data_IF_730670989298
#
_entry.id   IF_730670989298
#
_cell.length_a   1.000
_cell.length_b   1.000
_cell.length_c   1.000
_cell.angle_alpha   90.00
_cell.angle_beta   90.00
_cell.angle_gamma   90.00
#
_symmetry.space_group_name_H-M   'P 1'
#
loop_
_entity.id
_entity.type
_entity.pdbx_description
1 polymer ?
#
# COMPACT_ATOMS: atom_id res chain seq x y z
N UNK A 1 2.51 -36.67 32.16
CA UNK A 1 3.40 -37.14 31.66
C UNK A 1 2.80 -35.74 30.20
N UNK A 2 3.54 -34.35 30.42
CA UNK A 2 3.00 -33.81 29.12
C UNK A 2 3.38 -34.13 27.57
N UNK A 3 2.51 -34.98 27.21
CA UNK A 3 2.50 -35.13 26.01
C UNK A 3 3.32 -34.18 24.67
N UNK A 4 4.09 -34.36 24.23
CA UNK A 4 5.25 -33.32 23.23
C UNK A 4 4.18 -32.33 22.30
N UNK A 5 4.21 -31.44 22.13
CA UNK A 5 4.16 -31.15 21.04
C UNK A 5 5.06 -31.18 19.60
N UNK A 6 4.51 -32.28 18.51
CA UNK A 6 5.41 -32.57 17.76
C UNK A 6 4.99 -31.82 16.41
N UNK A 7 6.30 -31.40 15.73
CA UNK A 7 6.06 -30.41 14.59
C UNK A 7 6.44 -31.27 13.73
N UNK A 8 5.54 -31.50 12.11
CA UNK A 8 5.74 -32.50 11.38
C UNK A 8 5.65 -31.78 10.05
N UNK A 9 6.11 -31.90 8.87
CA UNK A 9 6.21 -31.65 7.64
C UNK A 9 4.16 -32.20 7.52
N UNK A 10 3.30 -31.34 6.47
CA UNK A 10 1.91 -32.00 6.42
C UNK A 10 1.67 -31.58 5.15
N UNK A 11 1.13 -32.80 3.97
CA UNK A 11 0.81 -32.92 2.75
C UNK A 11 -1.04 -32.05 2.51
N UNK A 12 -1.56 -31.73 3.36
CA UNK A 12 -3.09 -31.35 3.50
C UNK A 12 -3.01 -29.82 3.27
N UNK A 13 -2.55 -29.61 2.19
CA UNK A 13 -2.68 -28.14 1.57
C UNK A 13 -2.59 -28.62 0.10
N UNK A 14 -3.18 -27.03 -1.03
CA UNK A 14 -3.14 -26.92 -2.31
C UNK A 14 -2.99 -26.02 -2.71
N UNK A 15 -2.07 -25.68 -3.86
CA UNK A 15 -2.21 -24.59 -4.48
C UNK A 15 -3.47 -24.33 -5.78
N UNK A 16 -3.73 -23.51 -6.07
CA UNK A 16 -5.16 -23.02 -6.90
C UNK A 16 -4.33 -22.94 -8.28
N UNK A 17 -3.45 -23.13 -8.43
CA UNK A 17 -2.33 -23.17 -9.60
C UNK A 17 -2.68 -24.53 -10.33
N UNK A 18 -2.24 -24.21 -11.94
CA UNK A 18 -2.28 -25.50 -12.49
C UNK A 18 -1.22 -27.20 -11.97
N UNK A 19 -1.41 -28.51 -12.72
CA UNK A 19 -1.43 -29.47 -12.06
C UNK A 19 0.52 -29.32 -11.91
N UNK A 20 1.17 -29.28 -13.13
CA UNK A 20 2.23 -28.81 -13.41
C UNK A 20 3.16 -27.81 -12.29
N UNK A 21 2.61 -26.36 -12.29
CA UNK A 21 3.13 -25.52 -11.34
C UNK A 21 2.99 -26.09 -10.09
N UNK A 22 1.93 -27.11 -9.58
CA UNK A 22 1.90 -26.97 -8.24
C UNK A 22 2.58 -28.19 -7.90
N UNK A 23 3.41 -29.22 -8.56
CA UNK A 23 4.23 -30.01 -8.38
C UNK A 23 5.63 -29.44 -7.76
N UNK A 24 5.91 -28.09 -8.04
CA UNK A 24 7.27 -27.41 -8.00
C UNK A 24 7.09 -26.72 -7.13
N UNK A 25 5.45 -25.77 -6.77
CA UNK A 25 5.16 -25.18 -5.60
C UNK A 25 5.40 -26.10 -4.08
N UNK A 26 4.98 -27.09 -4.53
CA UNK A 26 5.39 -28.48 -2.87
C UNK A 26 6.59 -28.44 -2.65
N UNK A 27 7.90 -28.25 -3.58
CA UNK A 27 9.30 -28.18 -3.60
C UNK A 27 9.73 -26.96 -2.37
N UNK A 28 9.01 -25.95 -2.77
CA UNK A 28 9.61 -24.07 -2.64
C UNK A 28 8.75 -23.49 -1.38
N UNK A 29 7.63 -24.32 -1.08
CA UNK A 29 6.82 -23.69 0.12
C UNK A 29 6.14 -25.09 0.52
N UNK A 30 6.34 -25.26 2.02
CA UNK A 30 5.52 -26.42 2.85
C UNK A 30 5.10 -26.12 4.07
N UNK A 31 4.10 -27.09 4.29
CA UNK A 31 3.40 -26.63 5.76
C UNK A 31 3.70 -27.72 6.89
N UNK A 32 3.72 -27.06 7.73
CA UNK A 32 4.23 -27.35 9.21
C UNK A 32 3.38 -27.77 9.78
N UNK A 33 2.79 -28.65 10.64
CA UNK A 33 1.77 -28.81 11.56
C UNK A 33 2.29 -29.36 13.03
N UNK A 34 1.34 -28.40 13.77
CA UNK A 34 1.64 -28.98 15.20
C UNK A 34 0.40 -29.78 15.73
N UNK A 35 0.74 -31.02 16.42
CA UNK A 35 -0.15 -31.96 16.64
C UNK A 35 -0.08 -31.82 18.38
N UNK A 36 -1.41 -31.68 18.97
CA UNK A 36 -1.43 -32.59 19.74
C UNK A 36 -2.54 -33.82 19.94
N UNK A 37 -2.36 -34.66 21.43
CA UNK A 37 -2.80 -35.66 21.56
C UNK A 37 -4.40 -34.80 22.68
N UNK A 38 -5.21 -35.27 22.24
CA UNK A 38 -6.83 -34.65 22.71
C UNK A 38 -6.87 -36.69 23.94
N UNK A 39 -7.04 -36.10 24.72
CA UNK A 39 -7.48 -37.07 25.73
C UNK A 39 -8.97 -37.88 25.74
N UNK A 40 -9.56 -36.67 25.61
CA UNK A 40 -11.18 -37.03 25.38
C UNK A 40 -11.54 -37.55 23.86
N UNK A 41 -11.12 -37.27 22.97
CA UNK A 41 -11.48 -37.74 21.55
C UNK A 41 -10.41 -39.19 21.42
N UNK A 42 -9.39 -38.73 21.89
CA UNK A 42 -8.40 -40.12 21.94
C UNK A 42 -7.70 -40.19 20.74
N UNK A 43 -7.76 -39.00 20.18
CA UNK A 43 -6.84 -38.63 18.25
C UNK A 43 -5.56 -38.05 18.46
N UNK A 44 -4.92 -37.32 17.94
CA UNK A 44 -4.06 -36.27 17.89
C UNK A 44 -4.79 -35.82 16.81
N UNK A 45 -4.96 -34.37 17.03
CA UNK A 45 -5.94 -33.10 16.37
C UNK A 45 -4.75 -31.70 16.17
N UNK A 46 -4.70 -31.68 15.24
CA UNK A 46 -3.89 -30.38 14.31
C UNK A 46 -4.02 -29.29 15.88
N UNK A 47 -3.60 -28.82 16.25
CA UNK A 47 -4.05 -27.32 16.89
C UNK A 47 -3.42 -26.32 16.13
N UNK A 48 -2.18 -26.20 14.79
CA UNK A 48 -1.83 -24.96 14.38
C UNK A 48 -0.85 -25.39 13.34
N UNK A 49 -0.99 -24.74 12.62
CA UNK A 49 0.03 -24.86 11.21
C UNK A 49 0.73 -23.43 10.78
N UNK A 50 1.87 -23.84 10.11
CA UNK A 50 2.72 -22.84 9.25
C UNK A 50 2.87 -22.90 7.92
N UNK A 51 3.35 -22.24 7.07
CA UNK A 51 3.70 -22.06 5.90
C UNK A 51 5.29 -22.13 6.10
N UNK A 52 6.44 -22.60 5.52
CA UNK A 52 7.65 -22.05 5.08
C UNK A 52 8.02 -21.99 3.77
N UNK A 53 9.37 -21.55 3.63
CA UNK A 53 9.55 -21.56 1.81
C UNK A 53 11.11 -22.16 1.97
N UNK A 54 11.24 -22.42 1.18
CA UNK A 54 12.60 -23.47 0.77
C UNK A 54 13.96 -22.22 1.06
N UNK A 55 15.00 -23.15 1.28
CA UNK A 55 16.58 -22.26 1.57
C UNK A 55 16.51 -20.62 0.73
N UNK A 56 15.92 -20.78 0.10
CA UNK A 56 16.59 -19.23 -1.14
C UNK A 56 15.46 -18.02 -1.22
N UNK A 57 15.43 -16.93 -0.95
CA UNK A 57 14.71 -16.12 -0.68
C UNK A 57 13.76 -15.85 -2.19
N UNK A 58 12.12 -15.74 -1.78
CA UNK A 58 11.42 -15.65 -2.84
C UNK A 58 10.97 -14.52 -2.65
N UNK A 59 10.57 -13.42 -4.39
CA UNK A 59 9.93 -13.06 -4.54
C UNK A 59 8.51 -12.24 -3.58
N UNK A 60 8.18 -11.73 -2.66
CA UNK A 60 7.15 -11.45 -1.90
C UNK A 60 6.03 -11.50 -2.55
N UNK A 61 6.12 -10.22 -3.81
CA UNK A 61 5.08 -10.13 -4.31
C UNK A 61 4.33 -11.46 -5.53
N UNK A 62 5.48 -12.25 -6.13
CA UNK A 62 5.13 -13.40 -6.13
C UNK A 62 4.34 -14.29 -5.38
N UNK A 63 4.81 -14.80 -4.37
CA UNK A 63 3.71 -15.06 -3.36
C UNK A 63 2.24 -14.42 -3.09
N UNK A 64 2.25 -13.24 -3.03
CA UNK A 64 1.42 -12.79 -2.32
C UNK A 64 0.39 -13.01 -3.55
N UNK A 65 0.74 -12.82 -4.83
CA UNK A 65 -0.24 -12.57 -5.86
C UNK A 65 -0.39 -13.94 -6.41
N UNK A 66 0.72 -14.95 -6.36
CA UNK A 66 0.36 -15.74 -7.31
C UNK A 66 0.84 -17.41 -6.88
N UNK A 67 0.98 -17.73 -5.55
CA UNK A 67 1.42 -18.58 -4.87
C UNK A 67 1.07 -18.84 -3.57
N UNK A 68 -0.31 -18.85 -3.76
CA UNK A 68 -1.32 -18.99 -2.69
C UNK A 68 -1.28 -19.95 -2.06
N UNK A 69 -1.05 -21.12 -0.93
CA UNK A 69 -1.49 -21.97 -0.53
C UNK A 69 -3.08 -22.41 0.27
N UNK A 70 -3.45 -23.02 0.35
CA UNK A 70 -5.15 -23.20 0.87
C UNK A 70 -4.93 -24.78 1.81
N UNK A 71 -5.03 -24.37 2.79
CA UNK A 71 -4.45 -25.90 4.25
C UNK A 71 -5.95 -25.95 3.63
N UNK A 72 -6.48 -27.26 3.99
CA UNK A 72 -8.08 -27.81 4.28
C UNK A 72 -7.69 -28.90 5.48
N UNK A 73 -8.66 -29.26 6.08
CA UNK A 73 -9.00 -30.35 7.26
C UNK A 73 -9.54 -31.92 6.48
N UNK A 74 -9.35 -32.58 6.87
CA UNK A 74 -9.65 -33.96 6.99
C UNK A 74 -11.14 -34.24 6.19
N UNK A 75 -12.00 -33.18 6.18
CA UNK A 75 -13.23 -32.96 5.49
C UNK A 75 -13.37 -32.20 3.85
N UNK A 76 -11.72 -32.24 3.82
CA UNK A 76 -11.21 -30.80 2.63
C UNK A 76 -12.04 -29.47 2.53
N UNK A 77 -12.35 -29.17 3.95
CA UNK A 77 -12.95 -27.98 4.43
C UNK A 77 -12.02 -26.81 4.70
N UNK A 78 -11.51 -25.34 3.70
CA UNK A 78 -10.41 -24.70 3.91
C UNK A 78 -10.03 -24.01 5.44
N UNK A 79 -9.31 -24.12 5.93
CA UNK A 79 -8.86 -23.87 7.46
C UNK A 79 -9.12 -22.52 7.74
N UNK A 80 -9.88 -21.62 8.79
CA UNK A 80 -10.15 -20.55 8.59
C UNK A 80 -8.85 -19.48 8.92
N UNK A 81 -7.91 -19.86 9.57
CA UNK A 81 -7.00 -19.58 9.48
C UNK A 81 -5.55 -19.41 8.41
N UNK A 82 -6.26 -20.07 7.45
CA UNK A 82 -4.82 -20.10 6.36
C UNK A 82 -4.84 -19.05 6.22
N UNK A 83 -5.46 -18.15 5.79
CA UNK A 83 -5.16 -16.19 5.12
C UNK A 83 -4.08 -15.30 6.18
N UNK A 84 -4.02 -15.76 7.75
CA UNK A 84 -3.27 -15.09 8.18
C UNK A 84 -2.22 -16.34 7.99
N UNK A 85 -2.05 -17.44 8.28
CA UNK A 85 -0.75 -18.25 8.12
C UNK A 85 0.21 -18.11 6.63
N UNK A 86 -0.90 -17.95 5.51
CA UNK A 86 -0.59 -17.34 4.11
C UNK A 86 -0.32 -15.89 4.83
N UNK A 87 -0.23 -15.02 5.21
CA UNK A 87 0.02 -13.57 5.00
C UNK A 87 1.34 -13.79 5.80
N UNK A 88 1.54 -14.44 6.96
CA UNK A 88 2.66 -14.25 7.76
C UNK A 88 3.90 -15.15 7.05
N UNK A 89 3.52 -16.12 6.34
CA UNK A 89 4.74 -16.77 4.49
C UNK A 89 5.30 -15.15 4.28
N UNK A 90 4.21 -14.69 3.36
CA UNK A 90 4.54 -13.09 2.66
C UNK A 90 5.86 -12.50 3.54
N UNK A 91 4.89 -11.92 5.30
CA UNK A 91 5.53 -11.30 6.05
C UNK A 91 7.28 -11.56 5.86
N UNK A 92 7.15 -13.15 6.37
CA UNK A 92 8.72 -13.88 6.67
C UNK A 92 9.82 -13.36 5.04
N UNK A 93 9.30 -13.58 4.01
CA UNK A 93 10.26 -13.70 2.90
C UNK A 93 10.14 -12.01 3.29
N UNK A 94 9.37 -11.38 3.41
CA UNK A 94 10.02 -9.64 3.07
C UNK A 94 10.91 -9.58 4.27
N UNK A 95 11.03 -10.35 5.62
CA UNK A 95 12.23 -9.87 6.57
C UNK A 95 13.41 -10.68 5.63
N UNK A 96 13.04 -11.87 5.17
CA UNK A 96 14.27 -12.00 4.29
C UNK A 96 15.34 -11.04 3.21
N UNK A 97 14.30 -10.38 2.41
CA UNK A 97 14.28 -9.53 1.22
C UNK A 97 15.29 -7.88 1.65
N UNK A 98 14.76 -7.89 3.35
CA UNK A 98 14.53 -6.41 3.36
C UNK A 98 16.26 -6.30 3.70
N UNK A 99 17.22 -7.35 3.85
CA UNK A 99 18.53 -7.54 4.06
C UNK A 99 19.50 -7.21 3.23
N UNK A 100 18.48 -7.19 1.72
CA UNK A 100 19.43 -7.18 0.44
C UNK A 100 18.72 -5.94 -0.71
N UNK A 101 18.50 -4.69 0.26
CA UNK A 101 17.71 -3.82 -0.78
C UNK A 101 18.71 -2.89 -1.47
N UNK A 102 20.13 -2.76 -1.07
CA UNK A 102 21.04 -2.13 -1.77
C UNK A 102 21.18 -2.02 -3.40
N UNK A 103 20.90 -2.49 -3.80
CA UNK A 103 20.44 -2.84 -5.07
C UNK A 103 19.76 -1.95 -5.69
N UNK A 104 18.38 -1.75 -5.03
CA UNK A 104 16.91 -1.12 -5.33
C UNK A 104 17.71 -0.07 -5.08
N UNK A 105 17.97 0.63 -3.80
CA UNK A 105 18.59 2.05 -3.80
C UNK A 105 19.79 2.52 -5.14
N UNK A 106 20.60 1.67 -5.32
CA UNK A 106 21.71 2.03 -6.28
C UNK A 106 20.90 2.42 -7.52
N UNK A 107 20.26 1.76 -8.35
CA UNK A 107 19.44 1.44 -9.47
C UNK A 107 18.67 2.41 -9.34
N UNK A 108 18.15 2.87 -8.54
CA UNK A 108 17.01 4.31 -8.63
C UNK A 108 18.13 5.44 -8.71
N UNK A 109 19.02 5.50 -7.85
CA UNK A 109 20.21 6.66 -7.70
C UNK A 109 20.44 6.84 -9.00
N UNK A 110 21.20 5.64 -10.03
CA UNK A 110 21.53 5.61 -11.49
C UNK A 110 20.44 6.22 -12.26
N UNK A 111 18.93 6.15 -12.21
CA UNK A 111 18.28 6.75 -12.63
C UNK A 111 18.02 8.02 -12.36
N UNK A 112 18.16 8.53 -11.29
CA UNK A 112 18.07 9.77 -11.10
C UNK A 112 19.18 11.06 -11.35
N UNK A 113 20.39 10.20 -11.08
CA UNK A 113 21.90 10.79 -11.68
C UNK A 113 21.49 10.89 -13.16
N UNK A 114 20.82 10.06 -13.94
CA UNK A 114 20.36 10.31 -15.15
C UNK A 114 20.09 11.77 -15.36
N UNK A 115 18.81 11.97 -14.85
CA UNK A 115 18.05 12.72 -14.83
C UNK A 115 18.85 14.63 -14.74
N UNK A 116 19.94 14.03 -12.96
CA UNK A 116 20.32 15.33 -13.21
C UNK A 116 21.52 15.63 -14.83
N UNK A 117 22.42 14.89 -14.82
CA UNK A 117 22.54 14.54 -16.78
C UNK A 117 22.02 15.65 -17.65
N UNK A 118 20.77 14.93 -17.21
CA UNK A 118 19.96 15.47 -18.58
C UNK A 118 19.27 17.71 -18.12
N UNK A 119 19.49 18.08 -17.31
CA UNK A 119 19.74 19.35 -16.58
C UNK A 119 18.13 19.53 -15.98
N UNK A 120 17.76 18.42 -15.56
CA UNK A 120 16.89 18.48 -14.48
C UNK A 120 17.28 18.95 -12.78
N UNK A 121 16.81 19.61 -12.33
CA UNK A 121 16.66 19.77 -10.60
C UNK A 121 16.03 18.48 -10.16
N UNK A 122 16.47 17.68 -9.46
CA UNK A 122 15.98 16.35 -8.59
C UNK A 122 16.25 16.87 -7.19
N UNK A 123 15.34 16.88 -6.21
CA UNK A 123 15.10 17.29 -5.38
C UNK A 123 14.52 15.89 -4.55
N UNK A 124 14.71 15.28 -3.14
CA UNK A 124 14.97 14.12 -2.42
C UNK A 124 14.28 14.42 -1.09
N UNK A 125 13.91 13.68 -0.87
CA UNK A 125 13.33 13.79 0.98
C UNK A 125 12.76 12.26 1.19
N UNK A 126 13.02 12.35 2.62
CA UNK A 126 12.99 10.37 3.08
C UNK A 126 11.82 11.03 4.06
N UNK A 127 10.71 10.26 4.40
CA UNK A 127 9.78 10.18 5.46
C UNK A 127 9.79 8.97 5.86
N UNK A 128 8.89 8.79 6.85
CA UNK A 128 8.45 7.21 7.75
C UNK A 128 6.91 7.16 7.74
N UNK A 129 6.01 6.72 8.02
CA UNK A 129 4.54 6.68 8.59
C UNK A 129 4.72 6.51 9.78
N UNK A 130 3.82 7.79 10.19
CA UNK A 130 3.12 8.06 11.70
C UNK A 130 2.66 6.36 12.50
N UNK A 131 1.86 5.49 11.83
CA UNK A 131 1.64 4.24 11.93
C UNK A 131 1.63 3.42 11.14
N UNK A 132 0.91 3.20 10.56
CA UNK A 132 0.65 1.98 9.34
C UNK A 132 0.44 2.67 8.57
N UNK A 133 0.42 2.29 7.37
CA UNK A 133 0.20 3.07 5.65
C UNK A 133 -0.35 1.33 4.88
N UNK A 134 -1.04 1.46 4.18
CA UNK A 134 -1.58 0.44 2.73
C UNK A 134 -1.53 0.98 1.84
N UNK A 135 -1.50 0.88 0.31
CA UNK A 135 -1.61 1.32 -0.91
C UNK A 135 -1.66 0.10 -1.66
N UNK A 136 -3.25 0.80 -2.54
CA UNK A 136 -3.45 -0.75 -3.82
C UNK A 136 -4.89 -1.62 -2.63
N UNK A 137 -4.80 -0.99 -1.56
CA UNK A 137 -6.17 -2.08 -0.64
C UNK A 137 -7.18 -3.23 -2.05
N UNK A 138 -7.69 -1.68 -2.45
CA UNK A 138 -9.34 -1.56 -3.15
C UNK A 138 -9.01 -2.97 -4.71
N UNK A 139 -7.37 -3.03 -4.88
CA UNK A 139 -6.81 -3.61 -6.03
C UNK A 139 -7.43 -5.07 -5.97
N UNK A 140 -8.01 -5.41 -7.46
CA UNK A 140 -9.04 -7.13 -7.30
C UNK A 140 -7.80 -8.22 -7.04
N UNK A 141 -7.66 -9.01 -5.84
CA UNK A 141 -6.92 -10.09 -5.48
C UNK A 141 -7.47 -11.00 -4.78
N UNK A 142 -6.85 -12.40 -5.32
CA UNK A 142 -7.75 -13.89 -4.72
C UNK A 142 -8.09 -13.73 -3.55
N UNK A 143 -7.42 -12.88 -2.31
CA UNK A 143 -7.54 -13.10 -1.10
C UNK A 143 -8.61 -11.63 -0.75
N UNK A 144 -9.59 -10.96 -1.52
CA UNK A 144 -10.23 -10.11 -1.59
C UNK A 144 -9.69 -8.27 -0.86
N UNK A 145 -8.45 -8.40 0.35
CA UNK A 145 -7.88 -7.56 -0.14
C UNK A 145 -6.35 -7.74 -0.67
N UNK A 146 -5.66 -6.63 -1.23
CA UNK A 146 -4.39 -6.04 -1.54
C UNK A 146 -3.82 -5.51 -1.30
N UNK A 147 -2.06 -5.20 -1.30
CA UNK A 147 -1.66 -3.82 -1.74
C UNK A 147 -0.74 -4.50 -2.47
N UNK A 148 -0.21 -2.28 -2.89
CA UNK A 148 0.75 -2.45 -3.94
C UNK A 148 2.42 -3.19 -4.13
N UNK A 149 2.76 -4.19 -4.15
CA UNK A 149 3.88 -4.67 -4.02
C UNK A 149 4.74 -4.18 -5.44
N UNK A 150 5.73 -4.16 -5.68
CA UNK A 150 6.52 -4.00 -6.71
C UNK A 150 6.81 -5.15 -7.62
N UNK A 151 6.40 -5.96 -8.64
CA UNK A 151 5.92 -7.00 -9.34
C UNK A 151 7.75 -7.69 -9.58
N UNK A 152 8.57 -6.58 -9.59
CA UNK A 152 10.49 -7.23 -10.10
C UNK A 152 10.96 -7.28 -8.90
N UNK A 153 10.08 -6.48 -7.69
CA UNK A 153 11.68 -6.34 -6.49
C UNK A 153 10.92 -6.76 -5.36
N UNK A 154 9.77 -7.16 -5.62
CA UNK A 154 8.63 -7.65 -4.50
C UNK A 154 8.30 -6.78 -3.05
N UNK A 155 8.87 -5.46 -3.22
CA UNK A 155 8.86 -4.18 -1.88
C UNK A 155 7.64 -3.97 -2.03
N UNK A 156 7.05 -2.87 -0.88
CA UNK A 156 6.35 -2.67 -0.54
C UNK A 156 6.82 -1.04 -1.88
N UNK A 157 5.72 -0.12 -2.28
CA UNK A 157 5.68 1.28 -2.71
C UNK A 157 4.74 1.58 -2.57
N UNK A 158 4.98 3.29 -3.03
CA UNK A 158 3.92 4.39 -3.26
C UNK A 158 4.01 4.60 -4.93
N UNK A 159 2.79 4.48 -5.68
CA UNK A 159 2.71 4.83 -7.38
C UNK A 159 3.10 6.57 -6.95
N UNK A 160 3.52 7.04 -8.38
CA UNK A 160 3.64 8.22 -8.16
C UNK A 160 3.06 8.96 -8.69
N UNK A 161 1.68 8.54 -9.06
CA UNK A 161 0.13 8.60 -9.80
C UNK A 161 -0.46 8.90 -8.08
N UNK A 162 -0.14 8.09 -7.28
CA UNK A 162 -0.74 8.14 -6.21
C UNK A 162 -0.23 9.42 -5.43
N UNK A 163 1.23 9.77 -5.26
CA UNK A 163 1.71 10.86 -4.75
C UNK A 163 1.17 12.10 -5.44
N UNK A 164 1.26 11.76 -6.94
CA UNK A 164 0.62 13.37 -7.75
C UNK A 164 -0.69 13.39 -7.41
N UNK A 165 -1.63 12.25 -7.06
CA UNK A 165 -3.11 12.86 -7.05
C UNK A 165 -3.37 13.42 -5.41
N UNK A 166 -2.51 12.76 -4.52
CA UNK A 166 -2.88 13.41 -2.99
C UNK A 166 -2.12 14.79 -2.55
N UNK A 167 -0.84 15.11 -3.68
CA UNK A 167 -0.95 16.30 -3.74
C UNK A 167 -1.75 17.44 -3.81
N UNK A 168 -1.94 16.58 -5.42
CA UNK A 168 -2.94 17.65 -6.29
C UNK A 168 -3.96 17.92 -5.30
N UNK A 169 -4.58 16.95 -4.77
CA UNK A 169 -6.19 16.96 -4.13
C UNK A 169 -6.28 18.10 -2.56
N UNK A 170 -4.83 17.71 -2.29
CA UNK A 170 -4.35 18.37 -1.16
C UNK A 170 -4.59 20.19 -1.34
N UNK A 171 -3.77 20.19 -2.54
CA UNK A 171 -3.89 21.49 -3.04
C UNK A 171 -5.09 21.84 -3.45
N UNK A 172 -5.80 21.46 -4.11
CA UNK A 172 -7.12 22.11 -4.41
C UNK A 172 -7.71 22.59 -2.99
N UNK A 173 -7.90 21.52 -2.28
CA UNK A 173 -8.34 22.09 -0.63
C UNK A 173 -8.21 22.71 -0.28
N UNK A 174 -6.74 23.29 0.02
CA UNK A 174 -6.51 24.93 0.50
C UNK A 174 -6.40 25.65 -0.72
N UNK A 175 -6.48 26.11 -1.97
CA UNK A 175 -7.02 26.93 -2.97
C UNK A 175 -8.68 26.87 -2.74
N UNK A 176 -9.34 26.12 -2.24
CA UNK A 176 -10.67 26.20 -2.19
C UNK A 176 -11.01 26.58 -1.10
N UNK A 177 -10.00 26.91 0.44
CA UNK A 177 -10.34 27.60 1.26
C UNK A 177 -9.95 29.18 1.37
N UNK A 178 -9.56 29.38 0.39
CA UNK A 178 -9.04 30.68 0.14
C UNK A 178 -9.73 31.34 -0.74
N UNK A 179 -10.18 30.57 -1.69
CA UNK A 179 -11.12 30.68 -2.92
C UNK A 179 -12.47 31.57 -2.22
N UNK A 180 -12.82 30.62 -0.96
CA UNK A 180 -14.13 31.00 -0.38
C UNK A 180 -14.03 32.53 0.97
N UNK A 181 -12.46 32.70 1.12
CA UNK A 181 -12.03 33.99 2.28
C UNK A 181 -12.43 35.12 1.29
N UNK A 182 -11.78 34.75 -0.32
CA UNK A 182 -11.61 36.10 -0.96
C UNK A 182 -12.94 36.41 -1.43
N UNK A 183 -13.97 35.01 -1.85
CA UNK A 183 -15.39 35.62 -1.98
C UNK A 183 -16.27 36.64 -1.50
N UNK A 184 -16.13 36.46 -0.12
CA UNK A 184 -17.11 37.04 1.35
C UNK A 184 -18.02 37.84 0.49
N UNK A 185 -19.54 37.38 0.26
CA UNK A 185 -20.36 38.14 -0.53
C UNK A 185 -21.06 37.54 -1.22
N UNK A 186 -20.74 36.08 -2.29
CA UNK A 186 -21.33 35.46 -2.55
C UNK A 186 -21.46 33.81 -1.67
N UNK A 187 -22.52 33.06 -2.04
CA UNK A 187 -23.26 31.92 -1.10
C UNK A 187 -22.61 30.80 -1.70
N UNK A 188 -21.26 30.75 -1.73
CA UNK A 188 -20.10 29.72 -2.19
C UNK A 188 -19.57 28.80 -1.05
N UNK A 189 -20.22 27.84 -0.17
CA UNK A 189 -19.96 26.90 0.20
C UNK A 189 -18.38 26.28 0.20
N UNK A 190 -17.64 25.74 0.76
CA UNK A 190 -16.84 25.15 0.71
C UNK A 190 -16.65 23.61 -0.24
N UNK A 191 -18.02 23.14 -0.60
CA UNK A 191 -17.32 22.06 -1.92
C UNK A 191 -18.03 22.53 -3.11
N UNK A 192 -18.78 23.35 -3.31
CA UNK A 192 -18.95 24.02 -4.49
C UNK A 192 -17.42 24.82 -4.99
N UNK A 193 -16.75 25.00 -3.75
CA UNK A 193 -15.49 25.68 -4.19
C UNK A 193 -14.38 24.88 -4.28
N UNK A 194 -14.63 23.79 -3.66
CA UNK A 194 -13.63 22.17 -4.30
C UNK A 194 -14.10 22.24 -6.01
N UNK A 195 -15.18 22.18 -6.10
CA UNK A 195 -15.53 21.64 -7.33
C UNK A 195 -15.08 22.66 -8.44
N UNK A 196 -15.05 24.23 -7.86
CA UNK A 196 -15.03 24.66 -9.02
C UNK A 196 -13.84 25.08 -9.46
N UNK A 197 -12.24 25.24 -8.33
CA UNK A 197 -10.79 25.11 -7.97
C UNK A 197 -10.59 24.18 -8.67
N UNK A 198 -10.84 22.50 -9.01
CA UNK A 198 -10.45 21.80 -9.33
C UNK A 198 -10.86 21.49 -10.93
N UNK A 199 -11.85 21.90 -11.07
CA UNK A 199 -12.45 22.57 -12.69
C UNK A 199 -11.64 23.77 -13.17
N UNK A 200 -11.19 24.43 -12.82
CA UNK A 200 -10.27 25.88 -13.13
C UNK A 200 -8.70 24.98 -13.00
N UNK A 201 -8.62 24.11 -12.66
CA UNK A 201 -6.89 23.93 -12.57
C UNK A 201 -7.15 22.52 -13.83
N UNK A 202 -8.56 22.03 -14.13
CA UNK A 202 -8.29 20.96 -15.31
C UNK A 202 -8.06 21.86 -16.43
N UNK A 203 -8.69 22.73 -16.47
CA UNK A 203 -8.70 23.94 -17.58
C UNK A 203 -7.37 24.33 -17.62
N UNK A 204 -6.74 24.77 -16.94
CA UNK A 204 -5.41 25.77 -16.78
C UNK A 204 -6.00 27.41 -17.04
N UNK A 205 -7.30 27.32 -16.46
CA UNK A 205 -7.62 28.88 -16.02
C UNK A 205 -7.10 28.90 -14.95
N UNK A 206 -6.47 30.29 -14.43
CA UNK A 206 -5.41 30.32 -13.61
C UNK A 206 -6.42 31.54 -12.29
N UNK A 207 -6.70 31.42 -11.38
CA UNK A 207 -7.57 31.92 -10.31
C UNK A 207 -6.71 33.21 -9.91
N UNK A 208 -5.51 33.41 -10.13
CA UNK A 208 -4.99 34.78 -9.60
C UNK A 208 -4.90 34.87 -8.12
N UNK A 209 -5.20 33.31 -7.63
CA UNK A 209 -4.74 33.31 -6.00
C UNK A 209 -3.44 33.03 -5.70
N UNK A 210 -2.66 33.00 -4.99
CA UNK A 210 -1.50 32.92 -3.99
C UNK A 210 -2.04 32.61 -2.83
N UNK A 211 -1.24 31.13 -1.98
CA UNK A 211 -1.65 30.37 -1.15
C UNK A 211 -0.32 29.71 -0.53
N UNK A 212 0.46 30.49 0.46
CA UNK A 212 1.36 29.84 1.00
C UNK A 212 2.29 29.89 0.04
N UNK A 213 2.68 31.13 -0.73
CA UNK A 213 3.85 30.87 -1.17
C UNK A 213 3.28 30.10 -2.71
N UNK A 214 2.52 29.42 -3.12
CA UNK A 214 2.12 28.71 -4.32
C UNK A 214 1.23 29.68 -4.81
N UNK A 215 1.41 29.99 -6.43
CA UNK A 215 0.49 30.36 -6.96
C UNK A 215 -0.32 29.32 -7.62
N UNK A 216 -1.82 29.84 -8.13
CA UNK A 216 -2.02 28.94 -8.65
C UNK A 216 -2.03 28.33 -10.60
N UNK A 217 -1.42 29.35 -10.99
CA UNK A 217 -0.38 29.46 -11.81
C UNK A 217 1.00 28.37 -11.80
N UNK A 218 1.20 28.21 -10.37
CA UNK A 218 2.52 27.37 -10.65
C UNK A 218 1.73 25.70 -10.43
N UNK A 219 0.24 25.46 -9.50
CA UNK A 219 -0.22 24.67 -9.83
C UNK A 219 -0.74 24.00 -10.75
N UNK A 220 -0.76 24.58 -11.48
CA UNK A 220 -0.82 24.40 -13.74
C UNK A 220 0.34 24.08 -14.00
N UNK A 221 1.84 24.62 -13.44
CA UNK A 221 2.75 23.91 -14.03
C UNK A 221 2.97 23.07 -13.50
N UNK A 222 2.71 22.57 -12.29
CA UNK A 222 3.35 21.34 -11.61
C UNK A 222 2.38 19.95 -11.92
N UNK A 223 0.78 20.48 -11.94
CA UNK A 223 0.27 19.03 -12.70
C UNK A 223 -0.13 19.05 -13.77
N UNK A 224 0.09 19.70 -14.64
CA UNK A 224 -0.40 20.08 -15.86
C UNK A 224 -1.92 20.25 -16.06
N UNK A 225 -1.98 20.15 -17.36
CA UNK A 225 -3.80 20.57 -17.71
C UNK A 225 -4.02 19.26 -18.32
N UNK A 226 -5.29 19.69 -19.05
CA UNK A 226 -5.65 18.67 -20.60
C UNK A 226 -5.06 18.99 -21.57
N UNK A 227 -4.57 20.50 -21.59
CA UNK A 227 -3.87 20.88 -22.95
C UNK A 227 -2.54 20.76 -22.58
N UNK A 228 -2.05 21.19 -21.48
CA UNK A 228 -0.72 21.34 -21.41
C UNK A 228 -0.03 20.12 -20.19
N UNK A 229 1.11 19.49 -20.55
CA UNK A 229 1.79 18.89 -19.63
C UNK A 229 2.44 19.89 -18.43
N UNK A 230 2.58 18.68 -17.43
CA UNK A 230 3.14 19.15 -15.89
C UNK A 230 4.68 19.14 -16.19
N UNK A 231 5.33 20.14 -15.62
CA UNK A 231 6.61 20.40 -15.37
C UNK A 231 7.44 20.04 -14.45
N UNK A 232 6.79 19.23 -13.55
CA UNK A 232 7.02 18.30 -12.31
C UNK A 232 7.05 17.14 -12.40
N UNK A 233 7.83 16.42 -12.61
CA UNK A 233 7.79 14.75 -12.14
C UNK A 233 7.97 14.27 -10.89
N UNK A 234 6.80 13.63 -10.80
CA UNK A 234 6.64 12.46 -9.61
C UNK A 234 7.37 11.13 -9.75
N UNK A 235 8.13 10.94 -8.81
CA UNK A 235 8.39 9.12 -8.79
C UNK A 235 8.18 8.49 -7.87
N UNK A 236 8.00 7.26 -8.30
CA UNK A 236 7.49 6.17 -7.19
C UNK A 236 8.56 6.17 -5.99
N UNK A 237 7.89 6.08 -4.87
CA UNK A 237 8.30 6.02 -3.22
C UNK A 237 9.08 4.26 -3.15
N UNK A 238 9.91 4.60 -2.74
CA UNK A 238 10.30 3.02 -2.75
C UNK A 238 11.13 2.96 -1.24
N UNK A 239 11.19 1.98 -0.42
CA UNK A 239 11.62 1.52 1.26
C UNK A 239 13.02 1.64 0.88
N UNK A 240 13.26 2.92 1.53
CA UNK A 240 15.27 2.70 2.18
C UNK A 240 15.40 2.32 3.74
N UNK A 241 16.21 1.05 3.13
CA UNK A 241 16.50 0.33 4.65
C UNK A 241 15.25 -1.10 5.29
N UNK A 242 15.09 -1.26 6.41
CA UNK A 242 14.34 -1.99 6.65
C UNK A 242 13.11 -2.19 6.61
N UNK A 243 12.48 -2.35 5.64
CA UNK A 243 11.06 -2.86 5.65
C UNK A 243 10.47 -3.79 6.55
N UNK A 244 9.16 -3.45 7.10
CA UNK A 244 8.48 -4.00 8.45
C UNK A 244 7.29 -4.08 8.33
N UNK A 245 6.50 -5.36 6.93
CA UNK A 245 4.94 -5.71 7.05
C UNK A 245 4.21 -6.29 8.02
N UNK A 246 3.63 -5.93 8.61
CA UNK A 246 2.53 -6.32 9.42
C UNK A 246 0.96 -6.60 9.15
N UNK A 247 0.26 -7.55 9.33
CA UNK A 247 -0.86 -8.04 9.70
C UNK A 247 -1.98 -7.21 10.36
N UNK A 248 -2.39 -6.95 9.79
CA UNK A 248 -3.78 -6.05 10.51
C UNK A 248 -5.36 -6.58 10.22
N UNK A 249 -6.15 -6.23 10.83
CA UNK A 249 -7.67 -6.84 10.86
C UNK A 249 -9.01 -5.79 10.24
N UNK A 250 -9.48 -6.01 9.44
CA UNK A 250 -10.86 -5.13 9.34
C UNK A 250 -12.18 -6.20 9.47
N UNK A 251 -13.14 -5.56 10.23
CA UNK A 251 -14.41 -6.22 10.43
C UNK A 251 -15.48 -5.33 9.24
N UNK A 252 -15.58 -5.92 8.70
CA UNK A 252 -16.95 -4.91 7.59
C UNK A 252 -18.10 -5.27 8.39
N UNK A 253 -18.81 -4.47 8.59
CA UNK A 253 -20.19 -4.58 9.38
C UNK A 253 -21.76 -4.69 8.25
N UNK A 254 -21.46 -4.49 7.71
CA UNK A 254 -22.88 -4.28 6.59
C UNK A 254 -22.22 -5.12 5.35
N UNK A 255 -21.70 -7.21 5.27
CA UNK A 255 -21.16 -7.30 3.96
C UNK A 255 -22.60 -7.79 3.15
N UNK A 256 -23.74 -8.32 3.74
CA UNK A 256 -24.59 -8.96 2.80
C UNK A 256 -25.02 -7.38 2.15
N UNK A 257 -25.46 -6.34 2.42
CA UNK A 257 -25.30 -4.52 1.68
C UNK A 257 -24.61 -4.32 0.84
N UNK A 258 -23.15 -4.46 0.94
CA UNK A 258 -22.33 -4.24 -0.25
C UNK A 258 -22.49 -5.32 -1.19
N UNK A 259 -22.65 -6.86 -0.99
CA UNK A 259 -22.75 -7.56 -2.10
C UNK A 259 -24.09 -7.33 -2.52
N UNK A 260 -25.25 -6.59 -2.37
CA UNK A 260 -26.60 -6.60 -2.52
C UNK A 260 -27.60 -7.27 -2.41
N UNK A 261 -27.10 -8.51 -1.48
CA UNK A 261 -28.22 -9.91 -1.13
C UNK A 261 -28.93 -9.70 -0.31
N UNK A 262 -28.80 -8.61 0.86
CA UNK A 262 -29.77 -7.83 2.02
C UNK A 262 -29.63 -6.71 2.20
N UNK A 263 -30.66 -5.87 2.65
CA UNK A 263 -30.51 -4.83 3.53
C UNK A 263 -29.62 -4.58 4.68
N UNK A 264 -29.05 -3.59 4.98
CA UNK A 264 -28.41 -3.53 5.81
C UNK A 264 -28.74 -4.37 7.49
N UNK A 265 -28.13 -4.94 8.47
CA UNK A 265 -28.49 -5.58 8.95
C UNK A 265 -27.52 -5.08 10.25
N UNK A 266 -27.31 -4.96 11.64
CA UNK A 266 -26.93 -4.70 12.85
C UNK A 266 -26.69 -6.09 13.49
N UNK A 267 -27.06 -7.12 12.74
CA UNK A 267 -27.29 -8.75 13.33
C UNK A 267 -26.26 -9.76 12.31
N UNK A 268 -25.37 -9.03 11.13
CA UNK A 268 -24.29 -9.75 10.75
C UNK A 268 -23.48 -10.12 11.42
N UNK A 269 -23.07 -11.19 10.95
CA UNK A 269 -21.99 -12.23 11.83
C UNK A 269 -20.44 -11.20 11.51
N UNK A 270 -19.81 -10.81 12.11
CA UNK A 270 -18.19 -10.00 12.02
C UNK A 270 -17.33 -10.96 11.47
N UNK A 271 -17.22 -10.67 10.35
CA UNK A 271 -15.74 -11.96 9.34
C UNK A 271 -14.72 -11.05 9.51
N UNK A 272 -13.79 -11.42 10.50
CA UNK A 272 -12.55 -10.30 10.54
C UNK A 272 -11.37 -10.96 9.25
N UNK A 273 -11.45 -9.72 8.25
CA UNK A 273 -10.87 -10.15 7.64
C UNK A 273 -8.87 -9.14 7.63
N UNK A 274 -7.92 -10.15 7.70
CA UNK A 274 -6.74 -10.19 7.79
C UNK A 274 -6.01 -9.20 6.84
N UNK A 275 -5.44 -8.21 6.33
CA UNK A 275 -4.61 -7.88 5.47
C UNK A 275 -3.15 -7.00 5.81
N UNK A 276 -2.29 -7.23 4.87
CA UNK A 276 -0.53 -6.74 5.11
C UNK A 276 -1.04 -4.93 5.02
N UNK A 277 0.30 -4.47 5.83
CA UNK A 277 0.14 -3.18 5.78
C UNK A 277 1.55 -2.73 6.33
N UNK A 278 2.29 -1.83 5.94
CA UNK A 278 3.43 -1.40 6.45
C UNK A 278 3.03 -0.39 7.58
N UNK A 279 4.78 -0.94 8.28
CA UNK A 279 5.19 -0.31 9.40
C UNK A 279 6.17 0.11 9.90
N UNK A 280 6.80 1.39 10.23
CA UNK A 280 7.94 1.77 10.72
C UNK A 280 9.35 1.58 9.57
N UNK A 281 8.98 2.33 7.94
CA UNK A 281 9.45 1.62 7.29
C UNK A 281 9.86 2.91 6.28
N UNK A 282 11.38 4.00 6.49
CA UNK A 282 11.15 4.98 5.49
C UNK A 282 11.34 4.91 3.99
N UNK A 283 10.45 5.84 3.39
CA UNK A 283 10.71 5.97 2.11
C UNK A 283 11.02 7.14 1.74
N UNK A 284 11.86 6.88 0.48
CA UNK A 284 12.29 8.25 -0.87
C UNK A 284 11.94 8.42 -1.31
N UNK A 285 11.34 9.85 -1.17
CA UNK A 285 10.51 10.79 -2.61
C UNK A 285 12.00 11.12 -3.65
N UNK A 286 11.45 11.31 -4.36
CA UNK A 286 12.43 12.09 -5.56
C UNK A 286 10.75 12.80 -6.31
N UNK A 287 11.54 14.00 -6.36
CA UNK A 287 10.84 14.73 -7.62
C UNK A 287 11.59 16.03 -8.55
N UNK A 288 11.45 15.67 -9.68
CA UNK A 288 12.23 16.70 -10.67
C UNK A 288 11.46 17.24 -11.60
N UNK A 289 12.27 18.61 -12.11
CA UNK A 289 11.58 19.51 -12.77
C UNK A 289 12.71 20.59 -13.28
N UNK A 290 12.50 21.08 -14.52
CA UNK A 290 13.73 21.75 -15.00
C UNK A 290 13.96 23.37 -13.91
N UNK A 291 12.59 23.78 -13.61
CA UNK A 291 12.75 24.79 -12.65
C UNK A 291 13.02 24.64 -11.21
N UNK A 292 14.34 25.26 -10.54
CA UNK A 292 14.54 24.32 -9.14
C UNK A 292 13.21 25.19 -8.79
N UNK A 293 12.99 26.83 -8.62
CA UNK A 293 12.01 27.13 -7.87
C UNK A 293 10.77 26.36 -7.84
N UNK A 294 10.09 26.02 -8.82
CA UNK A 294 8.97 25.21 -8.95
C UNK A 294 8.84 23.82 -8.52
N UNK A 295 10.03 23.10 -8.68
CA UNK A 295 11.06 22.10 -7.44
C UNK A 295 10.57 22.06 -6.21
N UNK A 296 11.26 23.21 -5.98
CA UNK A 296 11.67 23.49 -4.64
C UNK A 296 10.05 23.49 -4.19
N UNK A 297 9.39 24.12 -4.52
CA UNK A 297 7.67 24.49 -3.97
C UNK A 297 6.73 23.39 -3.85
N UNK A 298 7.02 22.03 -5.49
CA UNK A 298 6.61 21.14 -5.32
C UNK A 298 6.73 20.21 -4.55
N UNK A 299 8.49 20.25 -3.84
CA UNK A 299 8.83 19.33 -2.67
C UNK A 299 8.24 19.81 -1.11
N UNK A 300 7.85 20.92 -1.21
CA UNK A 300 7.37 21.13 0.22
C UNK A 300 5.74 21.36 0.41
N UNK A 301 5.18 21.33 -0.70
CA UNK A 301 3.92 20.73 -0.72
C UNK A 301 3.59 19.25 -0.61
N UNK A 302 4.79 18.15 -1.27
CA UNK A 302 4.43 17.50 -1.23
C UNK A 302 4.53 16.41 0.27
N UNK A 303 5.85 17.40 1.42
CA UNK A 303 5.75 16.94 2.08
C UNK A 303 4.85 17.45 3.28
N UNK A 304 4.22 18.16 3.04
CA UNK A 304 2.86 19.28 3.68
C UNK A 304 1.93 18.20 3.25
N UNK A 305 1.09 17.90 2.27
CA UNK A 305 0.36 16.98 1.71
C UNK A 305 0.18 15.55 2.65
N UNK A 306 1.16 15.04 2.69
CA UNK A 306 1.75 13.66 3.12
C UNK A 306 1.54 13.32 4.88
N UNK A 307 2.07 15.24 5.41
CA UNK A 307 1.90 14.85 6.98
C UNK A 307 0.26 15.16 7.17
N UNK A 308 -0.14 15.92 6.09
CA UNK A 308 -1.72 16.43 6.95
C UNK A 308 -2.96 15.18 6.24
N UNK A 309 -3.35 14.73 5.33
CA UNK A 309 -3.59 13.98 4.27
C UNK A 309 -3.34 12.45 4.17
N UNK A 310 -2.12 12.25 3.99
CA UNK A 310 -1.41 11.27 4.11
C UNK A 310 -1.55 10.49 2.65
N UNK A 311 -1.05 9.17 2.25
CA UNK A 311 -1.11 8.35 1.45
C UNK A 311 -1.75 7.14 1.19
N UNK A 312 -2.46 6.27 0.77
CA UNK A 312 -3.40 5.09 -0.04
C UNK A 312 -4.02 4.99 1.16
N UNK A 313 -4.86 3.75 1.44
CA UNK A 313 -6.46 3.58 1.68
C UNK A 313 -6.45 3.94 3.58
N UNK A 314 -7.87 4.13 3.87
CA UNK A 314 -8.16 4.46 5.27
C UNK A 314 -7.43 5.56 6.04
N UNK A 315 -7.09 6.44 4.94
CA UNK A 315 -6.55 8.12 5.57
C UNK A 315 -7.24 8.56 6.71
N UNK A 316 -8.27 8.55 6.54
CA UNK A 316 -9.53 9.22 7.83
C UNK A 316 -9.22 8.15 9.12
N UNK A 317 -9.01 7.12 9.06
CA UNK A 317 -8.62 6.20 10.55
C UNK A 317 -6.97 6.53 10.85
N UNK A 318 -6.32 7.52 9.95
CA UNK A 318 -4.71 7.58 10.64
C UNK A 318 -3.95 6.86 9.80
N UNK A 319 -4.45 6.03 8.66
CA UNK A 319 -3.37 5.75 7.89
C UNK A 319 -2.39 6.49 6.99
N UNK A 320 -1.54 5.71 6.39
CA UNK A 320 -0.70 6.46 5.53
C UNK A 320 -0.46 8.13 5.37
N UNK A 321 -0.53 8.43 6.87
CA UNK A 321 0.29 9.84 7.28
C UNK A 321 1.73 9.39 7.74
N UNK A 322 2.21 10.64 7.19
CA UNK A 322 3.93 10.37 7.00
C UNK A 322 3.98 11.34 7.81
N UNK A 323 5.62 11.24 8.47
CA UNK A 323 6.07 12.08 9.20
C UNK A 323 7.79 12.13 9.08
N UNK A 324 8.72 12.37 10.01
CA UNK A 324 10.19 12.85 10.02
C UNK A 324 10.82 12.86 8.50
N UNK A 325 10.13 14.11 8.14
CA UNK A 325 10.86 14.54 6.78
C UNK A 325 12.41 15.84 6.36
#
# INVERSE_FOLDING_TARGET
MTKSREKRKDDKYIFYNPADTRSLLFKEIEKYSIFKWNSHTRKEEEKSFEYRSSSYIKNPALIFSRLIPYSFDEEGIVRKDNKVEYLKLVVNEMDKLGNELDYINDRFERVINSFRNNGFEVKSFKGKPLWRFVVGLGASHPQETSMALHHIYGVPYIPASAIKGIIKHWSVLKFAEEYVKIKKGEDVNFDTAVGEVSEKLREGKNLSITVDNMSFYDLIRIFGTQEREGEIIFFDAYPCGKITLKIDVMNPHYKNYYFGTQPPADWDQPLPLSFLTVENTKLVFYIAGKDETLTSKAVKWAKDALKEHGVGAKTSLGYGIFIDF
#
